data_IF_598560583954
#
_entry.id   IF_598560583954
#
_cell.length_a   1.000
_cell.length_b   1.000
_cell.length_c   1.000
_cell.angle_alpha   90.00
_cell.angle_beta   90.00
_cell.angle_gamma   90.00
#
_symmetry.space_group_name_H-M   'P 1'
#
loop_
_entity.id
_entity.type
_entity.pdbx_description
1 polymer ?
#
# COMPACT_ATOMS: atom_id res chain seq x y z
N UNK A 1 -23.47 10.03 56.35
CA UNK A 1 -22.65 8.96 56.27
C UNK A 1 -22.57 8.10 55.59
N UNK A 2 -23.78 7.15 55.27
CA UNK A 2 -24.16 6.39 54.38
C UNK A 2 -24.85 6.85 52.86
N UNK A 3 -25.39 8.02 53.19
CA UNK A 3 -25.78 8.63 52.26
C UNK A 3 -24.80 8.98 50.76
N UNK A 4 -23.71 10.01 51.96
CA UNK A 4 -22.39 10.16 50.77
C UNK A 4 -21.75 9.04 50.19
N UNK A 5 -22.05 7.58 51.09
CA UNK A 5 -21.23 7.19 50.65
C UNK A 5 -22.17 6.61 49.11
N UNK A 6 -22.99 6.22 48.94
CA UNK A 6 -23.99 5.74 47.97
C UNK A 6 -23.97 6.88 47.06
N UNK A 7 -23.99 8.04 46.87
CA UNK A 7 -23.47 9.06 46.15
C UNK A 7 -21.63 9.12 45.44
N UNK A 8 -20.97 8.71 46.39
CA UNK A 8 -19.36 8.33 45.88
C UNK A 8 -19.50 7.51 44.95
N UNK A 9 -20.65 6.32 45.52
CA UNK A 9 -20.54 4.86 44.57
C UNK A 9 -20.79 5.07 43.19
N UNK A 10 -22.53 6.29 43.36
CA UNK A 10 -22.71 6.42 41.69
C UNK A 10 -21.82 6.99 41.31
N UNK A 11 -21.18 8.44 41.92
CA UNK A 11 -20.63 8.84 41.13
C UNK A 11 -19.31 8.44 40.12
N UNK A 12 -18.66 7.11 40.53
CA UNK A 12 -17.48 5.99 40.67
C UNK A 12 -18.05 5.18 39.29
N UNK A 13 -19.57 5.04 39.12
CA UNK A 13 -20.01 3.54 38.63
C UNK A 13 -20.16 4.75 36.72
N UNK A 14 -20.66 5.99 37.14
CA UNK A 14 -20.82 6.69 35.59
C UNK A 14 -19.65 6.79 35.20
N UNK A 15 -18.36 7.09 35.98
CA UNK A 15 -17.01 7.55 34.88
C UNK A 15 -16.69 6.38 34.24
N UNK A 16 -17.21 4.87 33.67
CA UNK A 16 -16.70 3.84 32.84
C UNK A 16 -17.79 3.38 31.89
N UNK A 17 -18.63 4.35 31.44
CA UNK A 17 -19.23 4.16 30.46
C UNK A 17 -18.66 4.84 28.61
N UNK A 18 -17.60 5.23 28.95
CA UNK A 18 -16.82 6.13 27.84
C UNK A 18 -15.86 5.59 27.07
N UNK A 19 -15.43 4.00 27.25
CA UNK A 19 -14.72 3.19 26.78
C UNK A 19 -15.40 2.41 25.55
N UNK A 20 -15.50 3.65 24.26
CA UNK A 20 -16.46 2.75 22.83
C UNK A 20 -15.66 1.28 22.31
N UNK A 21 -16.75 0.64 22.65
CA UNK A 21 -16.36 -1.12 21.78
C UNK A 21 -15.44 -0.53 20.30
N UNK A 22 -16.08 0.47 19.66
CA UNK A 22 -15.82 1.19 18.62
C UNK A 22 -14.31 0.99 18.30
N UNK A 23 -13.41 1.92 19.27
CA UNK A 23 -11.90 2.09 19.61
C UNK A 23 -11.30 1.10 19.19
N UNK A 24 -11.62 -0.59 20.29
CA UNK A 24 -11.00 -1.54 20.51
C UNK A 24 -11.14 -2.35 19.16
N UNK A 25 -12.29 -2.15 18.26
CA UNK A 25 -13.22 -2.88 16.94
C UNK A 25 -12.11 -2.00 15.96
N UNK A 26 -11.79 -0.84 16.22
CA UNK A 26 -11.23 -0.22 15.31
C UNK A 26 -9.32 -0.42 14.92
N UNK A 27 -8.91 -0.61 16.46
CA UNK A 27 -8.08 -1.37 16.47
C UNK A 27 -7.13 -2.28 15.84
N UNK A 28 -8.30 -3.52 15.96
CA UNK A 28 -8.37 -5.17 15.10
C UNK A 28 -8.33 -4.64 14.05
N UNK A 29 -9.08 -3.96 13.14
CA UNK A 29 -9.29 -4.14 12.16
C UNK A 29 -7.83 -3.47 11.61
N UNK A 30 -7.34 -2.00 12.00
CA UNK A 30 -6.48 -1.49 11.50
C UNK A 30 -5.17 -2.47 11.88
N UNK A 31 -4.92 -3.25 12.90
CA UNK A 31 -4.38 -4.07 12.41
C UNK A 31 -4.07 -5.35 11.59
N UNK A 32 -5.12 -5.68 11.17
CA UNK A 32 -5.49 -6.53 10.24
C UNK A 32 -5.21 -6.06 8.75
N UNK A 33 -5.16 -4.95 8.37
CA UNK A 33 -5.45 -3.98 7.45
C UNK A 33 -3.62 -3.97 7.34
N UNK A 34 -3.00 -3.52 8.44
CA UNK A 34 -1.72 -3.44 8.08
C UNK A 34 -0.98 -4.55 7.65
N UNK A 35 -1.04 -5.78 8.12
CA UNK A 35 -0.53 -6.85 8.09
C UNK A 35 -0.87 -7.41 6.50
N UNK A 36 -2.36 -7.16 5.97
CA UNK A 36 -2.58 -7.06 4.48
C UNK A 36 -1.55 -7.06 4.10
N UNK A 37 -1.81 -5.25 3.76
CA UNK A 37 -0.80 -4.76 3.28
C UNK A 37 0.69 -5.21 3.03
N UNK A 38 0.96 -5.59 4.39
CA UNK A 38 2.76 -5.87 4.34
C UNK A 38 2.77 -7.04 3.10
N UNK A 39 1.81 -7.97 3.63
CA UNK A 39 1.88 -9.46 2.48
C UNK A 39 1.69 -8.97 1.26
N UNK A 40 0.77 -8.18 0.85
CA UNK A 40 0.32 -7.73 -0.87
C UNK A 40 1.80 -7.12 -1.01
N UNK A 41 1.83 -6.37 -0.45
CA UNK A 41 3.33 -6.00 -0.93
C UNK A 41 4.61 -6.48 -0.93
N UNK A 42 4.63 -7.84 0.32
CA UNK A 42 5.70 -8.94 -0.28
C UNK A 42 5.51 -9.50 -1.29
N UNK A 43 3.96 -9.82 -1.75
CA UNK A 43 3.56 -10.66 -2.88
C UNK A 43 4.34 -10.12 -4.62
N UNK A 44 3.47 -8.65 -3.99
CA UNK A 44 4.04 -8.26 -5.34
C UNK A 44 5.47 -7.83 -5.43
N UNK A 45 6.67 -7.63 -4.97
CA UNK A 45 7.76 -7.51 -4.87
C UNK A 45 8.64 -9.23 -5.70
N UNK A 46 8.05 -10.30 -5.22
CA UNK A 46 8.24 -11.38 -5.54
C UNK A 46 7.46 -11.67 -6.73
N UNK A 47 6.25 -11.23 -7.18
CA UNK A 47 5.74 -11.56 -8.89
C UNK A 47 6.69 -10.36 -9.83
N UNK A 48 7.25 -9.33 -9.17
CA UNK A 48 7.75 -8.22 -10.01
C UNK A 48 9.14 -9.10 -10.60
N UNK A 49 10.02 -9.80 -9.24
CA UNK A 49 11.35 -10.86 -9.91
C UNK A 49 11.10 -11.67 -10.27
N UNK A 50 9.90 -12.27 -10.26
CA UNK A 50 9.16 -13.41 -11.13
C UNK A 50 9.31 -12.89 -12.67
N UNK A 51 8.83 -11.81 -13.24
CA UNK A 51 8.09 -11.17 -13.99
C UNK A 51 9.61 -10.97 -14.83
N UNK A 52 10.21 -10.24 -14.11
CA UNK A 52 12.04 -9.76 -14.94
C UNK A 52 12.27 -10.82 -15.40
N UNK A 53 12.19 -11.94 -14.29
CA UNK A 53 13.58 -13.48 -14.52
C UNK A 53 12.69 -14.05 -15.76
N UNK A 54 11.32 -14.30 -16.32
CA UNK A 54 10.23 -14.64 -17.35
C UNK A 54 10.89 -13.61 -18.76
N UNK A 55 10.94 -12.64 -18.63
CA UNK A 55 11.02 -11.10 -19.40
C UNK A 55 12.04 -10.33 -19.88
N UNK A 56 13.38 -11.35 -19.43
CA UNK A 56 14.58 -10.18 -18.98
C UNK A 56 14.71 -9.12 -20.16
N UNK A 57 14.52 -8.81 -21.28
CA UNK A 57 14.21 -8.32 -22.28
C UNK A 57 13.71 -7.03 -21.51
N UNK A 58 12.45 -6.64 -20.99
CA UNK A 58 11.67 -5.41 -20.39
C UNK A 58 12.56 -4.96 -19.17
N UNK A 59 13.61 -5.40 -18.86
CA UNK A 59 14.72 -4.78 -18.00
C UNK A 59 15.43 -3.95 -18.71
N UNK A 60 15.84 -4.24 -19.90
CA UNK A 60 16.69 -3.95 -20.64
C UNK A 60 16.24 -2.64 -21.38
N UNK A 61 15.24 -2.41 -21.58
CA UNK A 61 14.31 -1.28 -22.00
C UNK A 61 14.72 -0.21 -21.21
N UNK A 62 14.85 -0.08 -19.74
CA UNK A 62 15.66 0.87 -19.19
C UNK A 62 16.90 0.70 -19.34
N UNK A 63 18.20 1.40 -19.42
CA UNK A 63 19.17 1.70 -19.51
C UNK A 63 19.31 2.08 -18.02
N UNK A 64 20.74 0.85 -17.59
CA UNK A 64 21.57 1.06 -16.42
C UNK A 64 20.29 0.14 -15.19
N UNK A 65 19.40 -0.05 -16.03
CA UNK A 65 18.15 -0.70 -14.83
C UNK A 65 18.68 -2.07 -13.81
N UNK A 66 18.30 -2.38 -12.64
CA UNK A 66 18.40 -3.41 -12.22
C UNK A 66 17.21 -3.86 -11.51
N UNK A 67 17.10 -5.35 -11.00
CA UNK A 67 15.95 -5.81 -10.61
C UNK A 67 15.78 -5.29 -9.18
N UNK A 68 16.96 -4.89 -8.53
CA UNK A 68 16.94 -4.44 -7.30
C UNK A 68 16.85 -2.84 -7.00
N UNK A 69 16.98 -2.19 -8.45
CA UNK A 69 16.60 -0.85 -8.33
C UNK A 69 15.39 -0.66 -8.40
N UNK A 70 14.65 -1.51 -8.94
CA UNK A 70 12.98 -1.56 -9.87
C UNK A 70 12.38 -1.91 -8.45
N UNK A 71 13.00 -3.01 -7.33
CA UNK A 71 12.27 -3.15 -6.21
C UNK A 71 12.36 -2.10 -5.20
N UNK A 72 13.85 -1.53 -5.16
CA UNK A 72 13.55 0.38 -4.48
C UNK A 72 12.88 1.17 -4.95
N UNK A 73 12.27 1.20 -6.18
CA UNK A 73 11.24 2.07 -6.32
C UNK A 73 10.32 1.79 -5.74
N UNK A 74 9.52 0.86 -6.51
CA UNK A 74 8.73 0.11 -5.31
C UNK A 74 7.94 0.52 -4.10
N UNK A 75 9.41 0.19 -3.27
CA UNK A 75 9.78 0.52 -1.79
C UNK A 75 9.31 1.68 -1.42
N UNK A 76 9.90 2.66 -2.31
CA UNK A 76 9.96 4.47 -1.74
C UNK A 76 8.86 5.45 -2.55
N UNK A 77 8.01 4.28 -3.81
CA UNK A 77 6.88 5.22 -3.77
C UNK A 77 5.81 5.36 -3.20
N UNK A 78 6.26 6.46 -2.09
CA UNK A 78 4.88 6.84 -1.66
C UNK A 78 4.58 8.15 -1.42
N UNK A 79 4.25 8.24 -2.67
CA UNK A 79 4.95 9.67 -3.44
C UNK A 79 4.40 9.53 -5.05
N UNK A 80 4.14 11.44 -5.89
CA UNK A 80 4.01 11.00 -7.30
C UNK A 80 4.94 10.75 -7.58
N UNK A 81 5.24 9.55 -8.65
CA UNK A 81 5.73 8.64 -9.31
C UNK A 81 6.29 9.60 -10.80
N UNK A 82 6.74 10.52 -11.22
CA UNK A 82 7.37 10.70 -11.67
C UNK A 82 8.15 10.27 -13.12
N UNK A 83 7.49 9.19 -13.59
CA UNK A 83 8.47 8.40 -14.68
C UNK A 83 8.95 9.04 -15.74
N UNK A 84 9.68 9.44 -16.99
CA UNK A 84 10.04 9.99 -18.21
C UNK A 84 8.89 9.10 -18.92
N UNK A 85 8.70 7.34 -18.32
CA UNK A 85 8.46 6.29 -19.43
C UNK A 85 6.94 6.57 -19.28
N UNK A 86 6.29 7.06 -18.49
CA UNK A 86 4.54 7.78 -17.93
C UNK A 86 4.40 8.99 -19.02
N UNK A 87 5.37 9.61 -19.39
CA UNK A 87 4.99 11.21 -19.41
C UNK A 87 3.82 11.79 -18.80
N UNK A 88 3.82 11.49 -17.57
CA UNK A 88 3.08 12.18 -16.29
C UNK A 88 1.85 11.67 -16.46
N UNK A 89 1.56 10.47 -16.66
CA UNK A 89 0.00 9.68 -16.83
C UNK A 89 0.36 9.02 -15.46
N UNK A 90 -0.77 9.28 -14.67
CA UNK A 90 -0.63 8.39 -13.23
C UNK A 90 -2.47 7.32 -13.19
N UNK A 91 -2.34 6.76 -12.37
CA UNK A 91 -3.57 5.73 -12.44
C UNK A 91 -4.49 4.65 -13.54
N UNK A 92 -5.37 5.04 -13.99
CA UNK A 92 -5.88 4.16 -14.50
C UNK A 92 -5.34 4.63 -16.14
N UNK A 93 -4.80 5.84 -16.79
CA UNK A 93 -4.23 6.08 -17.77
C UNK A 93 -2.75 5.28 -17.77
N UNK A 94 -2.21 5.04 -16.79
CA UNK A 94 -0.82 4.33 -16.57
C UNK A 94 -1.19 2.33 -17.06
N UNK A 95 -2.16 2.11 -16.59
CA UNK A 95 -2.60 0.36 -17.06
C UNK A 95 -2.83 0.70 -18.18
N UNK A 96 -3.88 1.52 -18.92
CA UNK A 96 -4.10 1.81 -20.86
C UNK A 96 -2.78 1.31 -21.37
N UNK A 97 -1.77 1.96 -20.90
CA UNK A 97 -0.47 2.34 -21.44
C UNK A 97 0.24 0.71 -21.49
N UNK A 98 -0.13 0.20 -20.65
CA UNK A 98 0.67 -1.75 -20.45
C UNK A 98 -0.39 -2.37 -21.66
N UNK A 99 -1.47 -2.17 -21.71
CA UNK A 99 -2.34 -2.43 -22.63
C UNK A 99 -2.30 -2.86 -24.26
N UNK A 100 -1.94 -1.05 -24.87
CA UNK A 100 -1.29 0.01 -25.64
C UNK A 100 -0.29 -1.08 -26.84
N UNK A 101 -0.65 -1.55 -27.82
CA UNK A 101 0.40 -2.29 -28.64
C UNK A 101 1.30 -1.35 -28.72
N UNK A 102 1.30 0.14 -29.21
CA UNK A 102 2.54 0.88 -29.44
C UNK A 102 3.35 1.04 -28.71
N UNK A 103 2.90 0.74 -27.10
CA UNK A 103 3.88 1.08 -26.11
C UNK A 103 5.02 0.28 -26.27
N UNK A 104 6.15 0.94 -26.36
CA UNK A 104 7.72 0.35 -26.31
C UNK A 104 8.62 0.23 -24.54
N UNK A 105 8.08 0.93 -24.13
CA UNK A 105 8.35 1.08 -22.46
C UNK A 105 7.89 -0.37 -22.03
N UNK A 106 9.13 -0.46 -20.63
CA UNK A 106 9.04 -1.26 -19.84
C UNK A 106 7.74 -1.23 -18.99
N UNK A 107 6.93 -2.82 -19.92
CA UNK A 107 5.44 -2.86 -19.20
C UNK A 107 5.59 -3.55 -17.81
N UNK A 108 6.50 -4.41 -17.29
CA UNK A 108 6.38 -4.67 -15.92
C UNK A 108 6.65 -3.80 -15.03
N UNK A 109 7.38 -2.76 -15.35
CA UNK A 109 7.22 -1.72 -14.24
C UNK A 109 5.81 -0.60 -14.18
N UNK A 110 5.11 -0.57 -15.69
CA UNK A 110 3.61 -0.36 -15.84
C UNK A 110 2.61 -1.17 -14.81
N UNK A 111 2.56 -2.18 -14.61
CA UNK A 111 1.77 -3.17 -14.60
C UNK A 111 1.63 -3.17 -12.72
N UNK A 112 2.15 -2.58 -12.01
CA UNK A 112 2.45 -2.15 -10.70
C UNK A 112 2.76 -1.14 -10.04
N UNK A 113 2.15 -0.22 -10.88
CA UNK A 113 2.21 1.25 -10.56
C UNK A 113 1.22 1.30 -9.51
N UNK A 114 -0.50 0.44 -9.59
CA UNK A 114 -1.41 0.96 -8.64
C UNK A 114 -1.16 0.61 -6.99
N UNK A 115 -0.35 0.49 -6.72
CA UNK A 115 0.13 0.01 -5.26
C UNK A 115 0.24 1.02 -4.84
N UNK A 116 0.94 2.36 -5.95
CA UNK A 116 1.31 3.48 -5.02
C UNK A 116 0.21 4.59 -4.59
N UNK A 117 -0.95 4.33 -5.50
CA UNK A 117 -2.44 4.73 -4.93
C UNK A 117 -3.36 4.92 -3.73
N UNK A 118 -2.61 3.19 -2.91
CA UNK A 118 -3.79 2.65 -2.06
C UNK A 118 -2.79 2.92 -0.67
#
# INVERSE_FOLDING_TARGET
MRLLLVILVSLSVAGCSGYEFKNLAKSDVDLVTDEFIDESRRLVRELTVKLYKRNPSQLHKTTGMTIEKRLTLLQNSAGELNFVELAGRQETEALELVFNPDFDGDRISKSFFWDSIM
#
